data_IF_745665904312
#
_entry.id   IF_745665904312
#
_cell.length_a   1.000
_cell.length_b   1.000
_cell.length_c   1.000
_cell.angle_alpha   90.00
_cell.angle_beta   90.00
_cell.angle_gamma   90.00
#
_symmetry.space_group_name_H-M   'P 1'
#
loop_
_entity.id
_entity.type
_entity.pdbx_description
1 polymer ?
#
# COMPACT_ATOMS: atom_id res chain seq x y z
N UNK A 1 11.24 -8.29 -0.05
CA UNK A 1 9.42 -8.79 -0.42
C UNK A 1 9.37 -10.30 -0.56
N UNK A 2 8.16 -10.75 -0.07
CA UNK A 2 8.24 -12.15 -0.46
C UNK A 2 7.19 -13.07 -1.05
N UNK A 3 6.05 -12.15 -1.48
CA UNK A 3 5.16 -12.43 -2.26
C UNK A 3 4.00 -11.10 -2.23
N UNK A 4 3.13 -11.56 -3.51
CA UNK A 4 1.88 -10.88 -3.14
C UNK A 4 0.42 -11.71 -3.52
N UNK A 5 -0.08 -11.03 -2.31
CA UNK A 5 -1.39 -11.71 -2.75
C UNK A 5 -2.65 -11.02 -2.50
N UNK A 6 -3.99 -11.59 -2.36
CA UNK A 6 -5.08 -11.11 -3.19
C UNK A 6 -5.72 -11.78 -2.25
N UNK A 7 -6.91 -10.89 -1.13
CA UNK A 7 -7.80 -11.20 -0.37
C UNK A 7 -9.58 -11.19 -1.11
N UNK A 8 -9.96 -11.93 -0.68
CA UNK A 8 -11.43 -11.99 -1.01
C UNK A 8 -12.31 -11.71 0.21
N UNK A 9 -12.84 -10.89 0.51
CA UNK A 9 -14.18 -10.75 1.74
C UNK A 9 -15.54 -10.96 1.02
N UNK A 10 -16.05 -12.35 2.29
CA UNK A 10 -17.11 -12.28 1.74
C UNK A 10 -18.07 -12.77 0.66
N UNK A 11 -16.78 -12.89 -0.23
CA UNK A 11 -17.52 -13.49 -1.52
C UNK A 11 -17.84 -12.08 -2.46
N UNK A 12 -17.71 -10.97 -1.86
CA UNK A 12 -18.17 -10.22 -2.73
C UNK A 12 -17.47 -8.40 -2.97
N UNK A 13 -16.09 -8.65 -2.24
CA UNK A 13 -14.96 -7.47 -2.29
C UNK A 13 -13.69 -8.07 -2.08
N UNK A 14 -13.20 -7.61 -3.43
CA UNK A 14 -11.66 -7.83 -3.58
C UNK A 14 -10.13 -6.78 -3.11
N UNK A 15 -9.62 -7.25 -1.89
CA UNK A 15 -8.13 -6.27 -2.38
C UNK A 15 -7.19 -7.02 -2.64
N UNK A 16 -6.80 -6.47 -3.97
CA UNK A 16 -5.44 -6.88 -4.22
C UNK A 16 -4.51 -6.32 -4.31
N UNK A 17 -2.91 -6.77 -4.07
CA UNK A 17 -1.66 -6.03 -4.62
C UNK A 17 -1.66 -6.10 -2.57
N UNK A 18 -1.98 -6.64 -1.70
CA UNK A 18 -1.28 -6.64 -0.30
C UNK A 18 0.24 -7.48 -0.32
N UNK A 19 1.03 -6.96 0.48
CA UNK A 19 2.57 -7.87 0.09
C UNK A 19 2.86 -8.42 1.36
N UNK A 20 3.11 -9.04 1.23
CA UNK A 20 3.84 -10.67 2.36
C UNK A 20 5.65 -9.82 2.14
N UNK A 21 5.92 -9.44 3.66
CA UNK A 21 7.59 -8.99 3.70
C UNK A 21 8.20 -9.37 4.69
N UNK A 22 9.56 -9.93 4.72
CA UNK A 22 10.12 -10.40 5.84
C UNK A 22 10.67 -9.03 6.99
N UNK A 23 10.77 -8.91 8.01
CA UNK A 23 11.02 -7.75 8.60
C UNK A 23 12.12 -8.26 9.47
N UNK A 24 12.66 -7.44 10.12
CA UNK A 24 13.37 -7.68 11.42
C UNK A 24 13.05 -8.87 12.12
N UNK A 25 11.32 -9.46 13.05
CA UNK A 25 10.85 -9.43 14.02
C UNK A 25 9.77 -10.79 13.11
N UNK A 26 10.42 -11.26 12.02
CA UNK A 26 9.46 -11.92 10.98
C UNK A 26 8.58 -11.46 9.77
N UNK A 27 7.61 -12.36 9.56
CA UNK A 27 6.57 -12.12 8.02
C UNK A 27 5.76 -10.98 9.19
N UNK A 28 5.14 -9.89 8.07
CA UNK A 28 4.20 -9.12 7.50
C UNK A 28 3.72 -8.71 6.68
N UNK A 29 2.59 -8.30 7.14
CA UNK A 29 1.80 -7.75 5.97
C UNK A 29 2.03 -6.54 5.60
N UNK A 30 1.70 -5.53 4.20
CA UNK A 30 1.80 -4.09 3.90
C UNK A 30 0.78 -4.58 2.99
N UNK A 31 -0.03 -3.24 3.25
CA UNK A 31 -1.62 -3.06 2.72
C UNK A 31 -1.52 -2.68 0.99
N UNK A 32 -1.87 -2.73 0.20
CA UNK A 32 -1.80 -2.06 -1.28
C UNK A 32 -1.83 -0.47 -1.05
N UNK A 33 -0.64 0.43 -1.37
CA UNK A 33 -0.56 1.44 -1.28
C UNK A 33 -0.39 1.81 -2.68
N UNK A 34 -0.61 3.10 -2.47
CA UNK A 34 -0.56 4.02 -4.06
C UNK A 34 0.26 5.33 -3.30
N UNK A 35 1.23 6.05 -4.38
CA UNK A 35 1.74 7.11 -4.31
C UNK A 35 1.04 8.50 -4.50
N UNK A 36 0.53 9.22 -3.74
CA UNK A 36 -0.05 10.40 -4.08
C UNK A 36 0.13 11.48 -5.12
N UNK A 37 -0.40 11.99 -6.01
CA UNK A 37 -0.27 12.75 -6.80
C UNK A 37 -0.98 13.91 -6.82
N UNK A 38 -0.91 15.52 -6.98
CA UNK A 38 -1.63 16.42 -6.70
C UNK A 38 -1.55 17.31 -8.01
N UNK A 39 -2.93 17.98 -8.86
CA UNK A 39 -2.52 18.42 -10.16
C UNK A 39 -2.73 19.77 -9.33
N UNK A 40 -1.49 20.29 -10.54
CA UNK A 40 -1.32 22.23 -10.42
C UNK A 40 -2.64 22.86 -10.46
N UNK A 41 -3.05 23.92 -10.02
CA UNK A 41 -4.04 24.71 -10.25
C UNK A 41 -3.93 25.29 -11.33
N UNK A 42 -2.97 25.42 -12.07
CA UNK A 42 -2.62 26.32 -12.95
C UNK A 42 -2.85 25.60 -14.38
N UNK A 43 -1.93 24.46 -14.54
CA UNK A 43 -2.26 24.02 -15.83
C UNK A 43 -2.05 22.45 -15.51
N UNK A 44 -3.29 21.98 -15.04
CA UNK A 44 -3.49 20.49 -14.43
C UNK A 44 -2.43 19.38 -14.50
N UNK A 45 -1.41 19.51 -14.49
CA UNK A 45 -0.10 18.80 -14.41
C UNK A 45 -0.10 18.06 -12.95
N UNK A 46 0.21 16.04 -12.75
CA UNK A 46 -0.01 15.83 -12.17
C UNK A 46 1.77 15.61 -10.84
N UNK A 47 1.76 16.37 -10.13
CA UNK A 47 3.37 16.81 -9.13
C UNK A 47 2.91 15.53 -8.49
N UNK A 48 4.12 15.60 -7.88
CA UNK A 48 4.86 14.19 -6.94
C UNK A 48 4.37 15.33 -5.57
N UNK A 49 3.69 14.32 -5.01
CA UNK A 49 4.12 15.02 -3.50
C UNK A 49 4.94 15.81 -2.40
N UNK A 50 4.49 16.65 -1.97
CA UNK A 50 5.98 17.71 -1.86
C UNK A 50 6.59 18.31 -2.67
N UNK A 51 6.23 18.88 -4.10
CA UNK A 51 6.90 19.19 -4.80
C UNK A 51 6.37 20.87 -4.46
N UNK A 52 7.27 21.44 -4.69
CA UNK A 52 7.07 23.39 -4.44
C UNK A 52 6.59 23.70 -5.53
N UNK A 53 6.85 23.39 -6.32
CA UNK A 53 6.89 24.33 -8.00
C UNK A 53 6.32 23.00 -9.03
N UNK A 54 5.25 22.92 -9.81
CA UNK A 54 5.11 22.36 -11.09
C UNK A 54 5.90 22.08 -11.77
N UNK A 55 6.04 20.51 -12.29
CA UNK A 55 7.14 19.84 -12.83
C UNK A 55 7.13 20.34 -14.69
N UNK A 56 5.82 20.98 -14.68
CA UNK A 56 5.28 21.52 -16.13
C UNK A 56 5.60 22.76 -16.46
N UNK A 57 4.82 23.36 -15.33
CA UNK A 57 5.05 24.94 -15.83
C UNK A 57 5.56 25.83 -14.77
N UNK A 58 6.99 25.60 -13.52
CA UNK A 58 6.87 26.04 -13.13
C UNK A 58 6.36 27.00 -12.02
N UNK A 59 5.21 27.17 -11.69
CA UNK A 59 3.80 27.62 -11.08
C UNK A 59 4.39 26.94 -9.76
N UNK A 60 4.24 28.53 -8.51
CA UNK A 60 4.17 27.50 -7.21
C UNK A 60 2.72 26.60 -7.20
N UNK A 61 2.84 25.76 -6.18
CA UNK A 61 2.33 24.53 -5.89
C UNK A 61 1.70 25.03 -4.43
N UNK A 62 0.26 25.65 -4.04
CA UNK A 62 -0.17 26.20 -3.16
C UNK A 62 -0.61 24.45 -2.42
N UNK A 63 0.46 24.47 -1.07
CA UNK A 63 0.25 22.88 -0.40
C UNK A 63 -1.12 23.75 0.46
N UNK A 64 -2.23 22.49 0.46
CA UNK A 64 -3.43 22.34 1.68
C UNK A 64 -2.74 21.61 2.61
N UNK A 65 -1.58 22.85 3.54
CA UNK A 65 -1.35 22.30 4.91
C UNK A 65 -2.46 22.09 5.58
N UNK A 66 -2.80 21.06 6.99
CA UNK A 66 -3.34 21.28 8.15
C UNK A 66 -4.88 20.06 7.85
N UNK A 67 -4.53 19.03 8.10
CA UNK A 67 -5.42 18.17 8.56
C UNK A 67 -4.23 17.16 9.15
N UNK A 68 -3.56 17.11 10.64
CA UNK A 68 -2.87 16.46 10.95
C UNK A 68 -1.11 16.58 10.98
N UNK A 69 -0.89 17.47 11.81
CA UNK A 69 1.14 17.95 11.96
C UNK A 69 1.52 16.36 12.46
N UNK A 70 1.27 15.23 12.89
CA UNK A 70 1.83 14.30 13.71
C UNK A 70 1.92 13.07 12.42
N UNK A 71 2.48 13.22 11.83
CA UNK A 71 3.68 12.07 10.99
C UNK A 71 4.28 12.82 9.83
N UNK A 72 4.88 13.53 9.95
CA UNK A 72 5.97 13.88 8.14
C UNK A 72 7.19 13.10 8.72
N UNK A 73 7.04 11.74 8.84
CA UNK A 73 7.95 10.73 8.09
C UNK A 73 7.56 10.68 6.49
N UNK A 74 9.04 10.58 5.94
CA UNK A 74 9.00 10.63 4.49
C UNK A 74 8.26 9.80 3.98
N UNK A 75 7.28 8.94 4.63
CA UNK A 75 6.17 8.05 4.35
C UNK A 75 4.72 8.48 3.44
N UNK A 76 4.72 9.95 4.18
CA UNK A 76 3.62 10.49 3.31
C UNK A 76 2.71 11.01 1.77
N UNK A 77 4.37 10.16 0.99
CA UNK A 77 3.76 10.14 -0.30
C UNK A 77 3.21 8.86 -0.32
N UNK A 78 3.39 7.93 -0.06
CA UNK A 78 2.66 6.73 -0.32
C UNK A 78 1.68 6.55 1.05
N UNK A 79 0.14 6.34 0.25
CA UNK A 79 -1.12 6.12 1.13
C UNK A 79 -1.74 4.73 1.03
N UNK A 80 -1.96 4.20 1.39
CA UNK A 80 -2.76 2.98 1.74
C UNK A 80 -4.08 3.45 1.32
N UNK A 81 -4.31 1.97 0.11
CA UNK A 81 -5.77 2.04 -0.26
C UNK A 81 -7.03 1.52 0.29
N UNK A 82 -6.35 0.57 1.24
CA UNK A 82 -7.00 -0.15 2.33
C UNK A 82 -6.39 -0.28 3.32
N UNK A 83 -7.05 -0.04 4.28
CA UNK A 83 -5.82 -0.56 5.24
C UNK A 83 -7.41 -0.95 6.66
N UNK A 84 -6.88 -1.83 7.80
CA UNK A 84 -7.68 -2.49 8.40
C UNK A 84 -8.06 -1.14 9.76
N UNK A 85 -9.13 -1.12 10.08
CA UNK A 85 -10.20 -0.17 10.58
C UNK A 85 -9.24 -0.05 12.04
N UNK A 86 -9.07 -1.56 12.96
CA UNK A 86 -9.34 -2.15 14.09
C UNK A 86 -7.89 -2.99 14.13
N UNK A 87 -7.52 -3.01 15.74
CA UNK A 87 -6.61 -3.67 15.44
C UNK A 87 -6.59 -5.02 15.61
N UNK A 88 -7.59 -5.59 15.93
CA UNK A 88 -8.28 -6.77 15.68
C UNK A 88 -8.25 -7.54 14.65
N UNK A 89 -9.22 -6.73 14.06
CA UNK A 89 -9.33 -6.59 12.15
C UNK A 89 -7.97 -7.26 10.99
N UNK A 90 -7.01 -6.46 11.72
CA UNK A 90 -5.25 -6.55 11.36
C UNK A 90 -4.69 -7.48 11.48
N UNK A 91 -4.50 -7.74 12.91
CA UNK A 91 -4.17 -9.45 13.74
C UNK A 91 -5.10 -10.52 12.69
N UNK A 92 -5.85 -10.37 12.71
CA UNK A 92 -6.65 -11.75 12.32
C UNK A 92 -6.29 -11.62 10.75
N UNK A 93 -6.36 -10.33 10.11
CA UNK A 93 -5.81 -10.77 8.49
C UNK A 93 -4.22 -10.93 8.21
N UNK A 94 -3.93 -10.41 9.20
CA UNK A 94 -2.31 -10.54 9.25
C UNK A 94 -2.10 -12.25 8.86
N UNK A 95 -2.62 -12.89 10.80
CA UNK A 95 -2.65 -14.53 11.19
C UNK A 95 -2.87 -15.12 9.50
N UNK A 96 -4.16 -14.95 9.61
CA UNK A 96 -4.17 -15.71 7.95
C UNK A 96 -3.96 -15.56 6.53
N UNK A 97 -3.34 -14.50 6.19
CA UNK A 97 -2.41 -14.39 5.41
C UNK A 97 -1.13 -15.17 5.27
N UNK A 98 -0.64 -15.06 6.33
CA UNK A 98 0.58 -15.35 7.00
C UNK A 98 0.65 -17.11 6.63
N UNK A 99 -0.28 -17.45 7.41
CA UNK A 99 -0.67 -19.01 7.88
C UNK A 99 -1.18 -19.41 6.02
N UNK A 100 -1.90 -19.08 5.55
CA UNK A 100 -1.94 -19.09 3.84
C UNK A 100 -0.40 -19.35 2.76
N UNK A 101 0.32 -18.38 3.12
CA UNK A 101 1.62 -18.32 2.56
C UNK A 101 2.31 -19.45 3.04
N UNK A 102 2.56 -19.95 4.27
CA UNK A 102 3.37 -20.57 4.99
C UNK A 102 2.82 -22.07 4.56
N UNK A 103 1.69 -22.37 4.38
CA UNK A 103 1.23 -23.54 3.83
C UNK A 103 1.55 -24.26 2.50
N UNK A 104 1.40 -22.84 1.44
CA UNK A 104 2.17 -22.72 0.16
C UNK A 104 3.33 -23.01 -0.07
N UNK A 105 4.31 -21.75 1.09
CA UNK A 105 5.74 -22.56 1.23
C UNK A 105 6.23 -23.37 1.10
N UNK A 106 5.72 -24.40 2.06
CA UNK A 106 6.00 -25.98 2.59
C UNK A 106 5.80 -26.78 1.43
N UNK A 107 4.54 -26.54 0.34
CA UNK A 107 4.06 -27.59 -0.76
C UNK A 107 5.21 -27.09 -2.03
N UNK A 108 6.03 -28.92 -2.01
CA UNK A 108 6.80 -28.97 -2.91
C UNK A 108 6.26 -28.48 -4.52
N UNK A 109 5.48 -28.65 -4.58
CA UNK A 109 4.63 -28.25 -6.02
C UNK A 109 4.34 -26.97 -5.96
N UNK A 110 4.60 -26.06 -5.52
CA UNK A 110 4.65 -24.48 -5.53
C UNK A 110 4.95 -23.97 -6.82
N UNK A 111 6.08 -24.34 -7.17
CA UNK A 111 6.99 -23.51 -8.04
C UNK A 111 6.80 -23.40 -9.34
N UNK A 112 5.80 -24.23 -9.78
CA UNK A 112 5.09 -24.03 -11.31
C UNK A 112 3.52 -23.89 -11.76
N UNK A 113 2.90 -22.62 -10.87
CA UNK A 113 1.78 -21.85 -11.83
C UNK A 113 1.82 -20.66 -12.19
N UNK A 114 1.48 -21.05 -13.05
CA UNK A 114 2.67 -19.57 -14.05
C UNK A 114 1.30 -18.52 -14.09
N UNK A 115 2.13 -17.33 -13.96
CA UNK A 115 0.94 -16.29 -14.73
C UNK A 115 0.27 -16.36 -15.86
N UNK A 116 -1.30 -16.45 -15.83
CA UNK A 116 -2.08 -15.77 -17.00
C UNK A 116 -2.37 -14.59 -16.98
#
# INVERSE_FOLDING_TARGET
LKAYTTVTFDNSFVVRNIKIIQGQNGLFIAMPSRKMKYPCTKCGFKNEAGSKYCNQCASPLSHIDDTDEKNIDAKAEHRDIAHPITQEFRDYLQNEIIEAYQKEASNPMASHSQAS
#
